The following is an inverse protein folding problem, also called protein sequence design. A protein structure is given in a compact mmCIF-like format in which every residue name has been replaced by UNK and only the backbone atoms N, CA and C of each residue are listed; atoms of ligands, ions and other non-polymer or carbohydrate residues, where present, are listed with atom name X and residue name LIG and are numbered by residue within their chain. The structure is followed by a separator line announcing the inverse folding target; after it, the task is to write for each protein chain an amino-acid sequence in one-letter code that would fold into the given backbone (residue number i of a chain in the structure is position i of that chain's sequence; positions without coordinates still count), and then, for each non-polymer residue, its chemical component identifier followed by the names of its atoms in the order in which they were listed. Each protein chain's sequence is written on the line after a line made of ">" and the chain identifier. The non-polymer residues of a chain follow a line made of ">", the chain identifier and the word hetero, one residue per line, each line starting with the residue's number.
data_IF_158239350809
#
_entry.id   IF_158239350809
#
_cell.length_a   1.000
_cell.length_b   1.000
_cell.length_c   1.000
_cell.angle_alpha   90.00
_cell.angle_beta   90.00
_cell.angle_gamma   90.00
#
_symmetry.space_group_name_H-M   'P 1'
#
loop_
_entity.id
_entity.type
_entity.pdbx_description
1 polymer ?
#
# COMPACT_ATOMS: atom_id res chain seq x y z
N UNK A 1 -44.97 17.73 8.01
CA UNK A 1 -44.40 19.25 8.90
C UNK A 1 -43.28 19.31 8.25
N UNK A 2 -42.67 19.79 7.26
CA UNK A 2 -41.38 20.34 6.91
C UNK A 2 -40.83 21.79 6.89
N UNK A 3 -39.65 21.36 7.53
CA UNK A 3 -38.98 22.86 8.62
C UNK A 3 -38.95 24.08 8.05
N UNK A 4 -39.11 25.45 8.14
CA UNK A 4 -39.31 26.62 7.70
C UNK A 4 -38.32 27.14 7.19
N UNK A 5 -36.60 26.35 6.93
CA UNK A 5 -35.56 27.07 6.13
C UNK A 5 -36.01 26.90 5.31
N UNK A 6 -36.78 26.17 4.08
CA UNK A 6 -37.18 26.50 2.24
C UNK A 6 -37.91 27.64 1.94
N UNK A 7 -38.30 28.37 3.20
CA UNK A 7 -39.15 29.31 2.42
C UNK A 7 -38.89 30.27 2.65
N UNK A 8 -37.41 30.97 2.88
CA UNK A 8 -37.35 32.24 2.66
C UNK A 8 -36.73 32.81 1.80
N UNK A 9 -36.68 31.71 0.39
CA UNK A 9 -35.55 31.61 -0.74
C UNK A 9 -36.77 31.96 -1.72
N UNK A 10 -38.06 32.15 -1.59
CA UNK A 10 -38.81 32.27 -2.78
C UNK A 10 -39.41 33.69 -2.73
N UNK A 11 -40.25 34.00 -1.22
CA UNK A 11 -40.43 35.63 -0.81
C UNK A 11 -39.14 36.62 -1.23
N UNK A 12 -38.25 36.70 -2.05
CA UNK A 12 -37.43 37.42 -2.66
C UNK A 12 -38.00 37.90 -4.07
N UNK A 13 -38.07 36.72 -4.41
CA UNK A 13 -37.99 36.63 -6.31
C UNK A 13 -39.13 37.38 -6.54
N UNK A 14 -40.86 37.14 -5.95
CA UNK A 14 -42.09 38.06 -5.73
C UNK A 14 -42.00 39.21 -5.61
N UNK A 15 -41.02 39.62 -4.94
CA UNK A 15 -40.94 41.47 -4.23
C UNK A 15 -39.96 41.92 -5.32
N UNK A 16 -39.19 41.16 -6.37
CA UNK A 16 -38.60 41.69 -7.27
C UNK A 16 -39.13 41.70 -8.15
N UNK A 17 -40.39 41.02 -8.72
CA UNK A 17 -40.74 41.03 -10.01
C UNK A 17 -42.10 42.85 -9.85
N UNK A 18 -42.36 43.37 -8.72
CA UNK A 18 -43.37 44.54 -8.97
C UNK A 18 -42.93 45.82 -8.88
N UNK A 19 -41.48 46.40 -9.06
CA UNK A 19 -40.87 47.79 -8.85
C UNK A 19 -39.74 47.51 -10.52
N UNK A 20 -40.44 47.78 -11.58
CA UNK A 20 -40.14 49.13 -12.26
C UNK A 20 -40.44 48.68 -13.86
N UNK A 21 -41.49 49.56 -13.79
CA UNK A 21 -41.89 49.53 -15.30
C UNK A 21 -41.17 49.90 -16.51
N UNK A 22 -41.03 49.27 -17.65
CA UNK A 22 -41.48 49.77 -18.93
C UNK A 22 -40.64 49.81 -19.83
N UNK A 23 -39.23 49.65 -19.88
CA UNK A 23 -37.88 49.60 -20.77
C UNK A 23 -37.05 48.73 -20.98
N UNK A 24 -36.76 48.08 -19.44
CA UNK A 24 -35.80 47.51 -19.39
C UNK A 24 -36.00 45.93 -19.51
N UNK A 25 -37.32 45.32 -19.65
CA UNK A 25 -38.11 44.33 -20.02
C UNK A 25 -38.10 43.00 -21.51
N UNK A 26 -37.47 44.10 -22.59
CA UNK A 26 -36.83 43.45 -24.07
C UNK A 26 -35.47 42.76 -23.85
N UNK A 27 -34.75 43.66 -23.07
CA UNK A 27 -33.33 42.58 -22.82
C UNK A 27 -32.81 41.55 -22.00
N UNK A 28 -34.07 41.95 -20.68
CA UNK A 28 -34.11 41.06 -19.77
C UNK A 28 -34.97 39.92 -20.31
N UNK A 29 -35.45 39.88 -21.26
CA UNK A 29 -36.47 38.63 -21.81
C UNK A 29 -35.65 38.01 -22.80
N UNK A 30 -34.91 38.59 -23.57
CA UNK A 30 -34.34 37.84 -24.60
C UNK A 30 -32.43 37.39 -23.85
N UNK A 31 -32.07 38.07 -22.50
CA UNK A 31 -31.14 37.24 -21.76
C UNK A 31 -31.72 36.20 -21.29
N UNK A 32 -33.04 36.04 -20.91
CA UNK A 32 -33.63 34.94 -20.21
C UNK A 32 -33.93 34.25 -21.01
N UNK A 33 -34.62 34.30 -22.86
CA UNK A 33 -34.57 33.70 -23.82
C UNK A 33 -33.05 32.85 -24.42
N UNK A 34 -32.40 33.92 -24.25
CA UNK A 34 -30.73 32.76 -24.72
C UNK A 34 -29.87 32.00 -23.69
N UNK A 35 -30.53 32.59 -22.11
CA UNK A 35 -30.39 31.85 -20.92
C UNK A 35 -30.73 30.52 -21.29
N UNK A 36 -32.52 30.16 -21.27
CA UNK A 36 -32.95 29.36 -21.29
C UNK A 36 -32.85 28.62 -22.46
N UNK A 37 -32.50 29.28 -23.94
CA UNK A 37 -31.78 28.30 -25.34
C UNK A 37 -30.37 27.45 -24.86
N UNK A 38 -29.72 28.24 -23.98
CA UNK A 38 -27.96 28.09 -23.74
C UNK A 38 -28.75 26.40 -22.52
N UNK A 39 -29.33 27.17 -22.06
CA UNK A 39 -29.66 25.75 -20.77
C UNK A 39 -30.33 24.17 -21.77
N UNK A 40 -31.24 24.71 -22.52
CA UNK A 40 -31.79 23.86 -23.65
C UNK A 40 -30.71 22.92 -24.47
N UNK A 41 -29.71 23.77 -25.19
CA UNK A 41 -28.43 23.06 -25.68
C UNK A 41 -27.25 22.64 -25.14
N UNK A 42 -27.20 23.18 -24.02
CA UNK A 42 -26.44 22.10 -22.68
C UNK A 42 -26.66 21.14 -22.21
N UNK A 43 -28.28 21.39 -21.68
CA UNK A 43 -29.01 19.96 -21.59
C UNK A 43 -28.80 18.86 -22.97
N UNK A 44 -29.52 19.21 -24.16
CA UNK A 44 -29.14 18.15 -24.88
C UNK A 44 -27.75 18.03 -25.25
N UNK A 45 -26.66 18.57 -25.21
CA UNK A 45 -25.09 18.18 -25.39
C UNK A 45 -24.70 17.54 -24.36
N UNK A 46 -25.51 17.91 -22.91
CA UNK A 46 -24.86 16.83 -21.81
C UNK A 46 -25.77 15.55 -22.11
N UNK A 47 -26.74 15.53 -22.29
CA UNK A 47 -28.09 14.26 -23.20
C UNK A 47 -27.12 13.91 -24.18
N UNK A 48 -26.63 14.48 -24.95
CA UNK A 48 -25.78 13.79 -26.20
C UNK A 48 -24.64 13.16 -26.11
N UNK A 49 -23.67 13.77 -24.51
CA UNK A 49 -22.95 13.53 -24.87
C UNK A 49 -22.66 12.42 -23.47
N UNK A 50 -24.12 12.15 -22.99
CA UNK A 50 -24.48 10.95 -22.02
C UNK A 50 -24.56 9.65 -23.57
N UNK A 51 -25.45 9.82 -24.52
CA UNK A 51 -25.64 8.78 -25.11
C UNK A 51 -24.40 8.45 -26.37
N UNK A 52 -23.38 9.31 -26.30
CA UNK A 52 -22.08 9.11 -27.14
C UNK A 52 -21.44 8.26 -25.93
N UNK A 53 -21.87 8.78 -24.95
CA UNK A 53 -21.23 7.77 -23.58
C UNK A 53 -21.49 6.27 -23.48
N UNK A 54 -22.77 6.57 -23.64
CA UNK A 54 -23.53 4.84 -23.66
C UNK A 54 -23.35 4.45 -24.54
N UNK A 55 -23.54 4.91 -25.94
CA UNK A 55 -22.88 3.92 -27.10
C UNK A 55 -21.45 3.62 -27.21
N UNK A 56 -20.40 4.52 -27.21
CA UNK A 56 -19.16 4.43 -27.23
C UNK A 56 -18.95 3.29 -25.85
N UNK A 57 -19.49 2.90 -25.03
CA UNK A 57 -19.57 2.00 -23.83
C UNK A 57 -20.35 0.68 -24.45
N UNK A 58 -20.92 0.86 -25.45
CA UNK A 58 -22.01 -0.32 -26.00
C UNK A 58 -21.14 -0.40 -27.40
N UNK A 59 -20.09 0.01 -28.01
CA UNK A 59 -18.83 -0.41 -28.89
C UNK A 59 -17.76 -0.60 -28.12
N UNK A 60 -17.10 -0.04 -27.13
CA UNK A 60 -16.07 -1.13 -26.45
C UNK A 60 -16.89 -1.89 -25.69
N UNK A 61 -16.40 -3.49 -25.95
CA UNK A 61 -17.02 -4.35 -25.65
C UNK A 61 -16.64 -4.85 -23.94
N UNK A 62 -16.90 -3.91 -23.01
CA UNK A 62 -17.40 -4.41 -21.75
C UNK A 62 -18.11 -5.64 -21.94
N UNK A 63 -17.57 -6.53 -21.46
CA UNK A 63 -18.48 -7.70 -21.66
C UNK A 63 -19.83 -8.05 -21.13
N UNK A 64 -21.01 -7.70 -22.38
CA UNK A 64 -21.92 -7.99 -21.52
C UNK A 64 -22.64 -9.02 -21.15
N UNK A 65 -21.80 -9.34 -19.42
CA UNK A 65 -21.96 -9.84 -18.82
C UNK A 65 -23.55 -10.35 -18.55
N UNK A 66 -24.84 -11.02 -18.88
CA UNK A 66 -25.63 -11.11 -17.49
C UNK A 66 -25.38 -11.36 -16.37
N UNK A 67 -25.71 -10.56 -15.43
CA UNK A 67 -25.80 -10.26 -13.83
C UNK A 67 -26.15 -11.80 -13.05
N UNK A 68 -25.68 -12.76 -13.40
CA UNK A 68 -25.94 -14.56 -13.19
C UNK A 68 -25.67 -14.16 -11.48
N UNK A 69 -24.87 -14.00 -11.00
CA UNK A 69 -24.65 -13.29 -9.51
C UNK A 69 -24.81 -12.38 -8.88
N UNK A 70 -24.81 -12.42 -7.48
CA UNK A 70 -25.56 -11.33 -6.65
C UNK A 70 -24.32 -10.29 -6.48
N UNK A 71 -23.19 -11.04 -6.51
CA UNK A 71 -21.78 -9.94 -6.89
C UNK A 71 -21.48 -8.93 -8.23
N UNK A 72 -21.96 -9.56 -9.66
CA UNK A 72 -21.95 -8.92 -10.26
C UNK A 72 -23.04 -7.94 -10.91
N UNK A 73 -24.22 -8.37 -10.05
CA UNK A 73 -25.69 -7.07 -10.09
C UNK A 73 -24.53 -6.20 -9.36
N UNK A 74 -24.08 -6.21 -8.03
CA UNK A 74 -23.29 -5.19 -7.34
C UNK A 74 -22.08 -4.38 -8.12
N UNK A 75 -21.16 -5.34 -8.88
CA UNK A 75 -20.19 -4.80 -9.38
C UNK A 75 -20.76 -3.93 -10.70
N UNK A 76 -21.81 -3.93 -11.37
CA UNK A 76 -22.19 -3.74 -12.80
C UNK A 76 -22.63 -2.33 -12.00
N UNK A 77 -23.88 -2.47 -10.94
CA UNK A 77 -24.08 -0.67 -10.17
C UNK A 77 -23.21 -0.15 -9.91
N UNK A 78 -22.02 -0.59 -8.89
CA UNK A 78 -21.02 0.18 -8.36
C UNK A 78 -20.16 1.33 -9.55
N UNK A 79 -19.57 -0.20 -10.96
CA UNK A 79 -19.04 0.78 -11.68
C UNK A 79 -19.73 1.77 -12.38
N UNK A 80 -21.02 1.62 -12.68
CA UNK A 80 -21.47 2.76 -13.13
C UNK A 80 -22.18 3.83 -12.33
N UNK A 81 -22.19 3.29 -10.94
CA UNK A 81 -21.96 4.81 -10.17
C UNK A 81 -20.89 5.55 -9.51
N UNK A 82 -19.79 4.96 -10.11
CA UNK A 82 -18.15 5.47 -10.05
C UNK A 82 -18.62 6.15 -11.31
N UNK A 83 -18.54 5.33 -12.31
CA UNK A 83 -17.94 6.14 -14.11
C UNK A 83 -19.29 7.33 -13.80
N UNK A 84 -19.93 7.59 -13.74
CA UNK A 84 -21.30 8.57 -13.58
C UNK A 84 -21.97 9.44 -12.72
N UNK A 85 -21.86 9.01 -11.15
CA UNK A 85 -22.31 9.86 -10.51
C UNK A 85 -21.29 10.53 -9.80
N UNK A 86 -20.15 11.53 -10.47
CA UNK A 86 -19.10 12.23 -9.40
C UNK A 86 -19.82 13.10 -8.45
N UNK A 87 -20.38 12.82 -7.68
CA UNK A 87 -20.88 13.72 -6.28
C UNK A 87 -21.46 13.02 -5.58
N UNK A 88 -21.38 11.96 -5.21
CA UNK A 88 -21.56 11.52 -4.20
C UNK A 88 -20.19 10.42 -3.56
N UNK A 89 -19.60 10.75 -1.93
CA UNK A 89 -18.77 10.17 -1.71
C UNK A 89 -19.04 8.77 -1.98
N UNK A 90 -18.26 7.64 -2.36
CA UNK A 90 -18.21 6.42 -3.12
C UNK A 90 -17.88 5.61 -1.33
N UNK A 91 -18.58 4.62 -0.70
CA UNK A 91 -18.46 4.41 1.14
C UNK A 91 -17.66 3.08 0.52
N UNK A 92 -16.60 2.85 1.46
CA UNK A 92 -15.92 1.96 1.62
C UNK A 92 -17.02 0.55 2.36
N UNK A 93 -17.81 0.71 2.88
CA UNK A 93 -18.84 -0.41 3.19
C UNK A 93 -19.34 -0.80 2.41
N UNK A 94 -19.66 -0.25 1.17
CA UNK A 94 -19.81 -1.07 -0.08
C UNK A 94 -19.33 -1.95 -0.73
N UNK A 95 -17.74 -1.93 -0.94
CA UNK A 95 -16.71 -2.48 -1.04
C UNK A 95 -16.80 -4.00 -0.16
N UNK A 96 -17.00 -3.94 1.18
CA UNK A 96 -16.86 -4.87 2.61
C UNK A 96 -18.27 -5.56 1.85
N UNK A 97 -19.00 -4.93 1.77
CA UNK A 97 -20.42 -6.05 1.37
C UNK A 97 -20.26 -6.79 -0.02
N UNK A 98 -19.84 -5.95 -0.96
CA UNK A 98 -19.49 -6.91 -1.91
C UNK A 98 -18.60 -8.02 -1.96
N UNK A 99 -17.27 -7.98 -0.57
CA UNK A 99 -16.34 -9.28 -0.17
C UNK A 99 -16.54 -10.31 0.15
N UNK A 100 -18.10 -9.70 0.67
CA UNK A 100 -18.91 -11.05 1.18
C UNK A 100 -19.46 -12.19 0.13
N UNK A 101 -19.55 -11.51 -1.03
CA UNK A 101 -20.17 -11.88 -2.35
C UNK A 101 -19.10 -12.82 -2.97
N UNK A 102 -17.87 -12.50 -3.02
CA UNK A 102 -17.18 -13.75 -3.56
C UNK A 102 -17.95 -15.11 -3.69
N UNK A 103 -17.34 -15.81 -4.70
CA UNK A 103 -17.88 -16.95 -4.81
C UNK A 103 -16.71 -17.75 -5.92
N UNK A 104 -15.91 -17.06 -6.78
CA UNK A 104 -15.38 -17.18 -7.74
C UNK A 104 -14.03 -16.07 -7.82
N UNK A 105 -12.77 -16.83 -8.39
CA UNK A 105 -11.68 -16.27 -8.53
C UNK A 105 -11.86 -14.88 -9.55
N UNK A 106 -13.34 -15.38 -10.79
CA UNK A 106 -13.47 -13.96 -11.05
C UNK A 106 -14.07 -12.80 -10.86
N UNK A 107 -14.88 -13.19 -9.70
CA UNK A 107 -15.42 -11.80 -8.78
C UNK A 107 -14.63 -11.39 -8.07
N UNK A 108 -13.60 -11.99 -7.56
CA UNK A 108 -12.21 -11.70 -6.89
C UNK A 108 -11.62 -10.48 -7.81
N UNK A 109 -10.98 -11.09 -8.93
CA UNK A 109 -10.66 -10.04 -10.01
C UNK A 109 -11.19 -8.84 -10.23
N UNK A 110 -12.91 -8.89 -10.63
CA UNK A 110 -13.84 -7.95 -10.79
C UNK A 110 -14.02 -6.77 -9.74
N UNK A 111 -13.50 -6.99 -8.32
CA UNK A 111 -13.54 -6.67 -7.15
C UNK A 111 -12.32 -5.92 -7.21
N UNK A 112 -10.98 -6.09 -7.32
CA UNK A 112 -9.60 -6.06 -7.48
C UNK A 112 -9.64 -4.66 -8.28
N UNK A 113 -10.68 -5.17 -9.94
CA UNK A 113 -10.96 -3.33 -10.96
C UNK A 113 -11.22 -2.34 -10.25
N UNK A 114 -12.57 -2.89 -9.18
CA UNK A 114 -13.38 -1.49 -8.84
C UNK A 114 -12.54 -1.33 -7.63
N UNK A 115 -11.98 -1.68 -6.87
CA UNK A 115 -10.98 -1.30 -6.04
C UNK A 115 -9.48 0.19 -6.43
N UNK A 116 -9.04 -0.58 -7.66
CA UNK A 116 -8.32 0.11 -8.31
C UNK A 116 -8.86 1.35 -8.91
N UNK A 117 -9.98 1.57 -9.35
CA UNK A 117 -10.93 2.94 -9.61
C UNK A 117 -11.57 3.47 -8.47
N UNK A 118 -10.92 2.80 -7.28
CA UNK A 118 -11.33 3.39 -6.36
C UNK A 118 -10.51 3.96 -5.37
N UNK A 119 -9.36 3.41 -5.68
CA UNK A 119 -7.83 4.32 -5.18
C UNK A 119 -7.57 6.01 -6.05
N UNK A 120 -8.32 6.05 -7.20
CA UNK A 120 -8.45 6.93 -8.44
C UNK A 120 -9.10 7.93 -7.47
N UNK A 121 -10.06 7.52 -6.36
CA UNK A 121 -10.60 8.63 -5.59
C UNK A 121 -10.63 9.12 -4.75
N UNK A 122 -11.24 10.08 -3.75
CA UNK A 122 -10.90 10.60 -2.52
C UNK A 122 -11.95 9.65 -1.41
N UNK A 123 -11.84 8.40 -1.89
CA UNK A 123 -12.18 6.94 -0.55
C UNK A 123 -11.36 6.90 0.03
N UNK A 124 -11.70 6.94 1.64
CA UNK A 124 -10.72 6.71 2.76
C UNK A 124 -11.23 4.87 3.18
N UNK A 125 -10.65 4.00 3.14
CA UNK A 125 -10.36 2.83 3.28
C UNK A 125 -10.20 2.53 4.66
N UNK A 126 -11.67 1.50 5.66
CA UNK A 126 -11.34 1.13 6.64
C UNK A 126 -10.38 0.12 6.93
N UNK A 127 -9.77 0.03 7.90
CA UNK A 127 -9.18 -1.09 8.69
C UNK A 127 -10.00 -2.68 8.42
N UNK A 128 -11.71 -2.63 8.56
CA UNK A 128 -11.90 -3.67 8.58
C UNK A 128 -12.03 -4.04 6.56
N UNK A 129 -12.42 -3.09 5.54
CA UNK A 129 -11.99 -3.36 4.71
C UNK A 129 -10.36 -3.61 3.96
N UNK A 130 -9.75 -3.70 4.65
CA UNK A 130 -8.18 -3.92 4.48
C UNK A 130 -8.37 -5.51 4.80
N UNK A 131 -8.72 -5.70 5.63
CA UNK A 131 -8.71 -6.57 6.70
C UNK A 131 -9.19 -7.88 5.99
N UNK A 132 -10.63 -7.57 5.34
CA UNK A 132 -11.18 -8.86 4.71
C UNK A 132 -11.01 -8.78 3.04
N UNK A 133 -10.09 -7.59 2.75
CA UNK A 133 -9.68 -7.56 1.08
C UNK A 133 -8.23 -9.00 1.47
N UNK A 134 -7.53 -8.72 2.02
CA UNK A 134 -6.13 -9.37 2.22
C UNK A 134 -6.41 -10.84 2.89
N UNK A 135 -7.39 -11.07 3.42
CA UNK A 135 -7.64 -12.39 4.14
C UNK A 135 -8.43 -13.23 2.97
N UNK A 136 -9.38 -12.56 2.02
CA UNK A 136 -9.66 -12.81 0.81
C UNK A 136 -9.27 -13.38 -0.40
N UNK A 137 -7.91 -12.19 -0.50
CA UNK A 137 -6.69 -12.22 -1.86
C UNK A 137 -5.74 -14.12 -0.91
N UNK A 138 -5.44 -13.67 0.40
CA UNK A 138 -4.75 -15.00 0.72
C UNK A 138 -5.73 -16.46 0.75
N UNK A 139 -7.06 -16.56 1.00
CA UNK A 139 -8.24 -17.51 0.85
C UNK A 139 -8.17 -18.03 -0.81
N UNK A 140 -8.02 -16.88 -1.63
CA UNK A 140 -7.90 -17.74 -3.44
C UNK A 140 -6.31 -17.71 -3.51
N UNK A 141 -5.24 -17.52 -3.58
CA UNK A 141 -3.79 -17.82 -3.40
C UNK A 141 -3.10 -16.76 -4.11
N UNK A 142 -3.90 -15.50 -3.79
CA UNK A 142 -3.27 -14.31 -4.21
C UNK A 142 -1.81 -13.62 -3.76
N UNK A 143 -1.15 -13.99 -2.86
CA UNK A 143 0.01 -13.74 -2.32
C UNK A 143 0.36 -12.78 -2.71
N UNK A 144 1.23 -12.87 -4.07
CA UNK A 144 1.88 -11.63 -4.32
C UNK A 144 1.07 -10.44 -4.33
N UNK A 145 -0.05 -10.38 -4.96
CA UNK A 145 -0.90 -9.55 -4.98
C UNK A 145 -1.62 -8.66 -3.15
N UNK A 146 -1.47 -9.61 -2.46
CA UNK A 146 -1.67 -9.68 -0.94
C UNK A 146 -0.11 -8.41 -0.48
N UNK A 147 0.97 -9.30 -1.05
CA UNK A 147 2.24 -8.84 -0.41
C UNK A 147 2.49 -7.55 -1.07
N UNK A 148 1.80 -7.04 -2.63
CA UNK A 148 2.15 -5.60 -2.96
C UNK A 148 1.29 -4.56 -2.69
N UNK A 149 0.19 -5.03 -2.05
CA UNK A 149 -0.90 -4.21 -1.41
C UNK A 149 -0.09 -4.06 0.15
N UNK A 150 0.08 -4.73 0.61
CA UNK A 150 1.12 -4.37 2.28
C UNK A 150 1.85 -3.44 1.90
N UNK A 151 3.17 -4.06 1.50
CA UNK A 151 4.41 -3.23 0.77
C UNK A 151 3.94 -1.69 0.15
N UNK A 152 3.09 -1.00 -0.10
CA UNK A 152 2.45 -0.22 -0.52
C UNK A 152 1.00 0.69 0.08
N UNK A 153 0.80 0.32 1.31
CA UNK A 153 -0.34 0.56 2.13
C UNK A 153 -0.31 1.91 2.75
N UNK A 154 0.10 2.65 3.16
CA UNK A 154 -0.08 4.26 3.08
C UNK A 154 0.08 4.97 1.53
N UNK A 155 0.58 4.08 0.94
CA UNK A 155 0.21 5.23 -0.65
C UNK A 155 -0.93 5.01 -1.66
N UNK A 156 -1.71 3.89 -1.07
CA UNK A 156 -2.98 3.82 -1.10
C UNK A 156 -4.09 3.52 -0.40
N UNK A 157 -3.43 4.87 0.64
CA UNK A 157 -4.81 4.81 1.85
C UNK A 157 -5.23 3.88 2.13
N UNK A 158 -4.56 2.83 2.44
CA UNK A 158 -4.85 1.58 3.25
C UNK A 158 -4.47 1.22 4.77
N UNK A 159 -5.04 1.35 6.23
CA UNK A 159 -4.58 1.32 6.70
C UNK A 159 -4.89 -0.34 7.22
N UNK A 160 -3.13 -0.96 7.43
CA UNK A 160 -2.98 -2.53 7.54
C UNK A 160 -2.25 -2.68 9.25
N UNK A 161 -3.09 -3.56 9.33
CA UNK A 161 -2.76 -4.12 10.89
C UNK A 161 -1.27 -4.90 11.10
N UNK A 162 -0.54 -4.36 11.61
CA UNK A 162 0.79 -5.47 12.23
C UNK A 162 0.44 -7.02 12.02
N UNK A 163 -0.59 -7.59 12.59
CA UNK A 163 -0.71 -9.02 12.62
C UNK A 163 -1.28 -9.64 11.00
N UNK A 164 -1.99 -8.79 10.55
CA UNK A 164 -2.26 -9.06 9.07
C UNK A 164 -1.49 -9.03 8.07
N UNK A 165 0.06 -8.03 8.05
CA UNK A 165 1.20 -7.78 7.63
C UNK A 165 2.14 -8.95 7.98
N UNK A 166 1.96 -9.41 9.65
CA UNK A 166 3.19 -10.86 9.76
C UNK A 166 2.44 -11.79 8.89
N UNK A 167 0.88 -12.11 9.00
CA UNK A 167 0.24 -13.22 8.14
C UNK A 167 0.55 -12.94 6.32
N UNK A 168 0.82 -12.18 6.22
CA UNK A 168 0.94 -11.98 4.65
C UNK A 168 2.63 -12.32 4.33
N UNK A 169 3.86 -11.56 5.45
CA UNK A 169 4.94 -11.86 5.18
C UNK A 169 5.08 -13.50 5.47
N UNK A 170 4.61 -13.76 6.14
CA UNK A 170 4.90 -15.62 6.41
C UNK A 170 4.28 -16.06 5.23
N UNK A 171 3.19 -16.22 4.64
CA UNK A 171 2.27 -16.59 3.12
C UNK A 171 3.35 -16.51 2.78
N UNK A 172 3.81 -14.60 2.03
CA UNK A 172 5.10 -15.17 1.01
C UNK A 172 6.54 -16.05 1.44
N UNK A 173 6.85 -16.12 2.28
CA UNK A 173 8.51 -16.89 2.62
C UNK A 173 7.88 -18.33 2.51
N UNK A 174 6.71 -18.92 2.46
CA UNK A 174 5.97 -19.95 2.22
C UNK A 174 6.53 -20.35 0.88
N UNK A 175 5.93 -19.55 0.12
CA UNK A 175 6.22 -19.21 -1.64
C UNK A 175 7.36 -18.97 -1.84
N UNK A 176 8.14 -18.39 -1.09
CA UNK A 176 9.92 -17.99 -0.95
C UNK A 176 9.72 -16.51 -1.79
N UNK A 177 8.88 -15.68 -1.72
CA UNK A 177 8.49 -14.49 -2.44
C UNK A 177 9.56 -13.54 -1.38
N UNK A 178 10.87 -13.97 -1.65
CA UNK A 178 11.61 -12.52 -0.09
C UNK A 178 11.71 -11.57 -0.70
N UNK A 179 11.95 -11.03 -2.23
CA UNK A 179 11.85 -9.88 -2.61
C UNK A 179 10.73 -8.92 -2.26
N UNK A 180 9.05 -9.31 -2.05
CA UNK A 180 8.08 -8.56 -1.33
C UNK A 180 8.32 -8.23 0.10
N UNK A 181 9.03 -9.37 0.79
CA UNK A 181 8.86 -9.45 2.01
C UNK A 181 10.37 -8.55 2.24
N UNK A 182 11.27 -8.21 1.83
CA UNK A 182 12.40 -6.90 2.12
C UNK A 182 11.42 -5.79 1.59
N UNK A 183 10.54 -5.97 0.99
CA UNK A 183 10.08 -4.39 0.62
C UNK A 183 9.18 -3.98 1.54
N UNK A 184 8.02 -5.10 2.05
CA UNK A 184 7.15 -4.92 3.61
C UNK A 184 8.18 -4.40 4.68
N UNK A 185 9.55 -4.87 4.59
CA UNK A 185 10.20 -4.76 5.80
C UNK A 185 10.90 -2.86 5.76
N UNK A 186 11.19 -2.85 4.24
CA UNK A 186 11.54 -1.12 3.93
C UNK A 186 10.62 -0.46 3.88
N UNK A 187 8.80 -0.81 3.43
CA UNK A 187 8.38 0.18 3.52
C UNK A 187 7.66 0.32 4.97
N UNK A 188 8.17 -0.67 6.23
CA UNK A 188 7.66 -0.38 7.54
C UNK A 188 8.81 0.31 8.18
N UNK A 189 10.00 0.39 7.91
CA UNK A 189 11.14 1.11 8.53
C UNK A 189 11.12 2.52 7.77
N UNK A 190 10.74 2.73 6.67
CA UNK A 190 10.58 4.16 6.20
C UNK A 190 9.16 4.85 6.55
N UNK A 191 8.41 4.16 7.25
CA UNK A 191 7.21 4.75 7.48
C UNK A 191 6.03 4.92 6.94
N UNK A 192 6.02 4.16 5.97
CA UNK A 192 5.44 3.89 4.84
C UNK A 192 3.89 2.68 5.21
N UNK A 193 4.34 2.41 6.40
CA UNK A 193 2.90 1.03 7.08
C UNK A 193 2.68 2.09 8.26
N UNK A 194 1.24 1.68 8.63
CA UNK A 194 0.31 2.80 9.57
C UNK A 194 0.63 2.08 10.77
N UNK A 195 1.81 0.77 10.84
CA UNK A 195 2.56 0.49 12.18
C UNK A 195 4.27 1.07 12.16
N UNK A 196 4.98 1.15 13.39
CA UNK A 196 6.27 1.38 13.16
C UNK A 196 7.01 -0.04 13.55
N UNK A 197 8.19 -0.28 13.10
CA UNK A 197 8.25 -1.97 13.21
C UNK A 197 9.21 -2.13 14.49
N UNK A 198 8.67 -2.86 15.67
CA UNK A 198 9.47 -2.69 17.07
C UNK A 198 10.54 -3.69 16.62
N UNK A 199 11.09 -3.99 17.57
CA UNK A 199 12.11 -4.75 17.85
C UNK A 199 11.93 -6.60 17.64
N UNK A 200 10.89 -7.02 17.94
CA UNK A 200 10.39 -8.27 17.84
C UNK A 200 9.57 -8.37 16.46
N UNK A 201 9.40 -7.53 15.57
CA UNK A 201 8.92 -7.40 14.11
C UNK A 201 10.06 -7.50 13.22
N UNK A 202 11.34 -7.41 13.39
CA UNK A 202 12.72 -7.27 13.09
C UNK A 202 13.34 -8.69 12.78
N UNK A 203 13.05 -9.30 14.27
CA UNK A 203 13.19 -10.72 14.53
C UNK A 203 12.40 -11.68 13.65
N UNK A 204 11.21 -11.06 14.03
CA UNK A 204 10.51 -11.64 12.71
C UNK A 204 10.40 -12.14 11.17
N UNK A 205 10.55 -10.81 10.77
CA UNK A 205 11.15 -10.55 9.23
C UNK A 205 12.41 -11.26 8.79
N UNK A 206 13.53 -11.16 9.70
CA UNK A 206 14.40 -12.03 9.83
C UNK A 206 14.77 -13.46 9.66
N UNK A 207 13.53 -14.29 10.57
CA UNK A 207 13.62 -15.34 10.49
C UNK A 207 13.06 -15.86 9.20
N UNK A 208 11.84 -15.15 9.10
CA UNK A 208 11.14 -15.58 7.52
C UNK A 208 12.27 -15.46 6.50
N UNK A 209 13.21 -15.23 6.83
CA UNK A 209 14.39 -14.65 5.22
C UNK A 209 15.58 -15.93 5.94
N UNK A 210 14.97 -16.37 6.81
CA UNK A 210 16.57 -17.45 7.52
C UNK A 210 17.09 -18.13 6.07
N UNK A 211 18.44 -18.12 5.96
CA UNK A 211 19.44 -18.59 5.03
C UNK A 211 19.45 -17.85 3.52
N UNK A 212 18.94 -16.61 3.10
CA UNK A 212 18.58 -15.50 2.01
C UNK A 212 19.53 -14.61 2.22
N UNK A 213 19.60 -14.08 1.05
CA UNK A 213 20.86 -12.60 1.47
C UNK A 213 19.85 -11.90 1.59
N UNK A 214 18.94 -11.51 1.09
CA UNK A 214 17.89 -10.90 1.67
C UNK A 214 17.67 -10.52 2.92
N UNK A 215 17.85 -11.14 4.24
CA UNK A 215 18.12 -11.40 5.25
C UNK A 215 19.17 -10.15 5.80
N UNK A 216 20.37 -10.18 5.37
CA UNK A 216 21.59 -8.85 4.98
C UNK A 216 20.93 -7.88 5.16
N UNK A 217 20.13 -7.79 4.26
CA UNK A 217 19.23 -6.11 4.13
C UNK A 217 18.75 -6.18 5.23
N UNK A 218 17.52 -6.29 5.52
CA UNK A 218 16.93 -6.26 6.75
C UNK A 218 17.67 -6.17 8.15
N UNK A 219 19.13 -6.90 8.31
CA UNK A 219 19.82 -6.82 9.21
C UNK A 219 20.42 -5.24 9.24
N UNK A 220 20.61 -4.72 7.86
CA UNK A 220 21.41 -3.25 7.36
C UNK A 220 20.59 -2.09 7.13
N UNK A 221 19.51 -2.13 7.17
CA UNK A 221 18.71 -1.24 6.89
C UNK A 221 17.97 -0.20 7.94
N UNK A 222 18.74 0.03 9.09
CA UNK A 222 18.86 1.12 10.30
C UNK A 222 20.00 1.61 9.90
N UNK A 223 20.97 1.97 8.96
CA UNK A 223 21.97 2.54 8.58
C UNK A 223 21.94 3.33 6.33
N UNK A 224 21.27 3.91 7.01
CA UNK A 224 21.03 4.79 5.48
C UNK A 224 22.54 5.36 4.73
N UNK A 225 23.51 4.62 4.93
CA UNK A 225 24.83 4.55 4.25
C UNK A 225 25.85 3.46 4.67
N UNK A 226 26.24 3.20 3.32
CA UNK A 226 27.31 2.01 3.45
C UNK A 226 28.53 2.31 3.79
N UNK A 227 28.88 3.45 4.48
CA UNK A 227 29.56 4.19 5.30
C UNK A 227 29.74 3.83 6.88
N UNK A 228 28.56 3.82 7.37
CA UNK A 228 28.34 3.90 9.00
C UNK A 228 27.39 2.32 9.37
N UNK A 229 28.15 1.89 9.50
CA UNK A 229 27.57 0.58 10.08
C UNK A 229 27.64 0.39 11.41
N UNK A 230 27.94 1.58 12.05
CA UNK A 230 27.72 1.75 13.55
C UNK A 230 26.67 2.02 14.23
N UNK A 231 25.69 1.99 13.29
CA UNK A 231 24.69 1.64 14.26
C UNK A 231 23.82 0.73 13.80
N UNK A 232 24.31 -0.66 14.08
CA UNK A 232 23.66 -1.86 14.27
C UNK A 232 22.47 -2.06 15.37
N UNK A 233 21.73 -1.44 14.56
CA UNK A 233 20.08 -2.04 15.50
C UNK A 233 20.36 -1.52 16.78
N UNK A 234 18.70 -1.14 17.28
CA UNK A 234 18.27 -0.84 18.42
C UNK A 234 19.25 -1.40 19.43
N UNK A 235 19.41 -0.58 20.38
CA UNK A 235 20.12 -1.24 21.56
C UNK A 235 19.42 -2.72 22.58
N UNK A 236 20.55 -3.60 22.54
CA UNK A 236 19.71 -4.57 23.44
C UNK A 236 19.37 -5.97 22.96
N UNK A 237 19.94 -6.05 21.55
CA UNK A 237 18.98 -7.53 21.29
C UNK A 237 18.93 -8.47 21.86
N UNK A 238 18.05 -9.67 22.08
CA UNK A 238 18.24 -10.77 22.50
C UNK A 238 19.38 -11.57 21.95
N UNK A 239 20.32 -12.43 23.09
CA UNK A 239 21.21 -13.08 22.75
C UNK A 239 21.15 -14.15 21.22
N UNK A 240 19.76 -14.68 21.55
CA UNK A 240 19.52 -15.72 20.10
C UNK A 240 19.00 -14.97 18.65
N UNK A 241 18.89 -13.68 18.76
CA UNK A 241 19.17 -12.71 17.27
C UNK A 241 20.31 -12.72 16.41
N UNK A 242 21.30 -12.76 17.48
CA UNK A 242 22.99 -12.70 17.28
C UNK A 242 23.00 -14.11 16.50
N UNK A 243 22.92 -15.08 17.16
CA UNK A 243 23.03 -16.87 16.49
C UNK A 243 22.46 -16.87 15.26
N UNK A 244 21.08 -16.18 14.98
CA UNK A 244 20.68 -16.31 13.59
C UNK A 244 21.16 -15.40 12.95
N UNK A 245 21.51 -14.10 13.11
CA UNK A 245 22.55 -13.87 12.20
C UNK A 245 23.59 -13.83 11.97
N UNK A 246 24.27 -14.91 12.40
CA UNK A 246 25.59 -15.30 12.30
C UNK A 246 25.47 -16.87 11.63
N UNK A 247 24.85 -17.24 11.81
CA UNK A 247 24.10 -18.79 11.24
C UNK A 247 23.44 -18.09 9.75
N UNK A 248 23.11 -17.22 9.62
CA UNK A 248 22.61 -16.29 8.41
C UNK A 248 23.62 -16.29 7.29
N UNK A 249 24.70 -15.22 7.61
CA UNK A 249 25.85 -15.08 7.05
C UNK A 249 26.65 -15.96 6.81
N UNK A 250 26.69 -17.06 7.25
CA UNK A 250 27.48 -18.60 6.92
C UNK A 250 27.13 -18.77 6.13
N UNK A 251 25.56 -18.65 5.55
CA UNK A 251 25.17 -19.17 4.83
C UNK A 251 25.30 -18.49 3.42
N UNK A 252 25.69 -17.45 3.34
CA UNK A 252 25.54 -16.48 2.36
C UNK A 252 27.28 -16.00 2.47
N UNK A 253 28.32 -17.09 3.01
CA UNK A 253 29.44 -16.62 2.83
C UNK A 253 29.65 -15.31 3.17
N UNK A 254 29.09 -14.65 3.98
CA UNK A 254 29.08 -12.81 4.44
C UNK A 254 30.18 -12.44 5.38
N UNK A 255 31.68 -13.29 5.46
CA UNK A 255 32.90 -13.01 6.60
C UNK A 255 32.73 -11.74 7.21
N UNK A 256 32.71 -10.68 6.30
CA UNK A 256 32.78 -8.92 6.81
C UNK A 256 31.79 -8.75 7.66
N UNK A 257 30.51 -8.99 7.39
CA UNK A 257 29.55 -9.21 8.19
C UNK A 257 29.40 -9.70 9.14
N UNK A 258 29.85 -11.24 9.17
CA UNK A 258 30.17 -11.49 10.54
C UNK A 258 30.65 -11.34 11.18
N UNK A 259 31.94 -10.90 10.80
CA UNK A 259 32.83 -9.88 11.78
C UNK A 259 32.13 -9.25 12.65
N UNK A 260 31.50 -8.26 11.78
CA UNK A 260 31.13 -7.16 12.32
C UNK A 260 30.07 -7.07 13.46
N UNK A 261 28.84 -8.01 13.11
CA UNK A 261 28.43 -8.77 14.49
C UNK A 261 28.87 -9.45 15.42
N UNK A 262 29.48 -10.47 15.11
CA UNK A 262 30.36 -10.71 16.68
C UNK A 262 31.58 -9.60 17.33
N UNK A 263 31.75 -8.70 16.74
CA UNK A 263 32.35 -7.36 17.40
C UNK A 263 31.12 -7.16 18.05
N UNK A 264 29.95 -6.73 17.82
CA UNK A 264 28.68 -6.45 18.69
C UNK A 264 28.18 -6.93 19.52
N UNK A 265 28.42 -8.57 19.52
CA UNK A 265 28.02 -9.46 20.43
C UNK A 265 28.99 -9.32 21.45
N UNK A 266 30.24 -9.02 21.55
CA UNK A 266 31.21 -9.11 22.31
C UNK A 266 31.06 -8.16 23.46
N UNK A 267 29.67 -6.75 22.73
CA UNK A 267 29.58 -5.71 23.48
C UNK A 267 28.52 -5.90 24.40
N UNK A 268 27.46 -6.32 23.65
CA UNK A 268 26.10 -6.83 24.68
C UNK A 268 25.81 -8.12 24.67
N UNK A 269 26.97 -9.28 25.15
CA UNK A 269 26.55 -10.77 25.20
C UNK A 269 27.84 -10.78 26.14
N UNK A 270 28.58 -9.96 26.99
CA UNK A 270 29.65 -10.61 27.94
C UNK A 270 29.47 -11.70 29.08
N UNK A 271 28.26 -11.66 29.32
CA UNK A 271 27.80 -12.49 30.22
C UNK A 271 27.90 -13.84 29.72
N UNK A 272 27.25 -13.99 28.65
CA UNK A 272 26.74 -15.50 28.01
C UNK A 272 28.43 -15.72 26.89
N UNK A 273 29.34 -16.80 27.94
CA UNK A 273 30.56 -17.17 27.03
C UNK A 273 30.49 -17.98 25.92
N UNK A 274 29.32 -19.26 26.27
CA UNK A 274 29.20 -20.23 25.22
C UNK A 274 28.32 -19.60 23.79
N UNK A 275 27.79 -18.42 24.20
CA UNK A 275 27.28 -17.82 22.83
C UNK A 275 28.41 -17.06 21.92
N UNK A 276 29.00 -16.63 22.84
CA UNK A 276 30.36 -15.68 22.35
C UNK A 276 31.50 -16.85 21.76
N UNK A 277 31.64 -18.29 22.10
CA UNK A 277 32.48 -19.14 21.65
C UNK A 277 31.59 -19.75 20.57
N UNK A 278 30.65 -19.52 20.10
CA UNK A 278 29.84 -20.52 19.17
C UNK A 278 30.11 -19.45 17.94
N UNK A 279 29.99 -17.83 18.51
CA UNK A 279 30.31 -16.80 17.50
C UNK A 279 31.04 -16.71 17.20
N UNK A 280 32.58 -16.80 17.56
CA UNK A 280 33.67 -16.67 17.06
C UNK A 280 33.92 -18.00 16.56
N UNK A 281 33.25 -19.08 16.44
CA UNK A 281 33.72 -20.56 16.18
C UNK A 281 33.41 -20.49 14.45
N UNK A 282 32.15 -20.08 14.00
CA UNK A 282 31.43 -19.14 12.92
C UNK A 282 32.17 -17.99 12.82
N UNK A 283 32.68 -17.19 12.98
CA UNK A 283 33.61 -16.15 12.40
C UNK A 283 35.24 -17.10 11.78
N UNK A 284 35.64 -17.27 12.93
CA UNK A 284 36.54 -18.24 12.30
C UNK A 284 36.89 -19.11 11.01
N UNK A 285 35.49 -20.14 10.86
CA UNK A 285 35.17 -21.04 9.79
C UNK A 285 35.10 -19.93 8.89
N UNK A 286 33.76 -19.27 8.91
CA UNK A 286 34.09 -17.96 7.63
C UNK A 286 35.42 -17.70 7.39
N UNK A 287 36.12 -17.07 8.01
CA UNK A 287 37.47 -16.56 7.51
C UNK A 287 38.43 -17.34 6.57
N UNK A 288 38.36 -18.92 7.06
CA UNK A 288 39.31 -19.90 6.77
C UNK A 288 38.73 -20.43 5.57
N UNK A 289 37.26 -20.40 5.37
CA UNK A 289 37.04 -20.92 3.74
C UNK A 289 36.74 -19.98 2.74
N UNK A 290 36.38 -18.88 3.34
CA UNK A 290 36.15 -17.58 2.39
C UNK A 290 37.06 -15.93 2.90
N UNK A 291 38.29 -16.06 2.51
CA UNK A 291 39.29 -14.64 3.52
C UNK A 291 38.88 -13.88 2.58
N UNK A 292 38.55 -13.19 3.54
CA UNK A 292 38.53 -11.43 3.18
C UNK A 292 39.88 -10.76 2.61
N UNK A 293 39.99 -10.81 1.32
CA UNK A 293 41.25 -9.93 0.91
C UNK A 293 41.33 -8.46 2.04
N UNK A 294 42.30 -8.68 2.21
CA UNK A 294 42.85 -7.51 3.34
C UNK A 294 42.79 -6.45 1.86
N UNK A 295 41.92 -5.47 1.91
CA UNK A 295 42.54 -4.19 1.53
C UNK A 295 43.93 -3.65 1.49
N UNK A 296 45.08 -4.29 0.59
CA UNK A 296 46.24 -3.40 0.97
C UNK A 296 45.94 -1.78 1.01
N UNK A 297 45.70 -1.15 1.84
CA UNK A 297 46.50 0.07 2.07
C UNK A 297 48.21 0.19 2.14
N UNK A 298 48.27 0.40 0.61
CA UNK A 298 49.92 0.38 0.19
C UNK A 298 49.48 1.89 0.05
N UNK A 299 50.44 2.18 1.30
CA UNK A 299 51.02 3.42 1.51
C UNK A 299 50.99 4.34 0.66
N UNK A 300 50.33 5.56 0.68
CA UNK A 300 50.80 7.46 0.46
C UNK A 300 51.99 7.25 2.03
N UNK A 301 52.74 7.01 2.07
CA UNK A 301 53.41 8.08 3.01
C UNK A 301 55.51 7.58 1.89
N UNK A 302 55.95 8.97 1.45
CA UNK A 302 57.27 9.18 0.49
C UNK A 302 57.40 8.99 -0.70
N UNK A 303 57.53 9.62 -0.84
CA UNK A 303 57.93 10.40 -2.39
C UNK A 303 57.21 11.75 -2.95
N UNK A 304 57.85 12.81 -3.22
CA UNK A 304 58.86 13.75 -3.42
C UNK A 304 59.23 14.84 -2.55
N UNK A 305 60.55 15.01 -1.95
CA UNK A 305 61.49 15.62 -2.71
C UNK A 305 61.39 17.09 -3.07
#
# INVERSE_FOLDING_TARGET
>A
MLSAHQNRSYASIDKMMQLKRFRGNIHKRKAVENFLRYRKQTEGMVSQQIKEIKDRNKQLALPQWKAETPFGEAYHKYIYELHFIHKKPFKDTRLVEMLDMIQSADDLTRLMQLWRLCLQRPVRFTQQFSDALLNKLLEYGEVDAAGTIVANGRLIFMPIGRALTQNVVSRLAQEQKYDLIVKIFRGASQGLLTFSPQKHDYLFFIQQLKGQEAALEVFFSHSGDTQFANQLLPEGHEPETYSLMLETCKENNATRIAEHIYHEMLYNCKGNKDLLEQGKAIVMKLREEHPVAEEETEGEEAQEA
#
